data_IF_731197688150
#
_entry.id   IF_731197688150
#
_cell.length_a   1.000
_cell.length_b   1.000
_cell.length_c   1.000
_cell.angle_alpha   90.00
_cell.angle_beta   90.00
_cell.angle_gamma   90.00
#
_symmetry.space_group_name_H-M   'P 1'
#
loop_
_entity.id
_entity.type
_entity.pdbx_description
1 polymer ?
#
# COMPACT_ATOMS: atom_id res chain seq x y z
N UNK A 1 -7.01 -5.62 -34.56
CA UNK A 1 -7.37 -4.94 -33.70
C UNK A 1 -6.96 -4.35 -32.58
N UNK A 2 -6.62 -3.45 -32.63
CA UNK A 2 -6.01 -2.05 -31.45
C UNK A 2 -7.09 -2.44 -29.91
N UNK A 3 -6.54 -2.38 -28.95
CA UNK A 3 -7.58 -2.15 -28.05
C UNK A 3 -8.10 -1.16 -27.82
N UNK A 4 -9.17 -0.43 -27.91
CA UNK A 4 -10.03 0.38 -28.17
C UNK A 4 -10.23 0.83 -26.39
N UNK A 5 -8.86 1.00 -25.21
CA UNK A 5 -8.52 1.97 -23.95
C UNK A 5 -9.70 2.78 -24.12
N UNK A 6 -10.47 2.16 -22.94
CA UNK A 6 -12.07 3.56 -22.84
C UNK A 6 -11.34 4.28 -22.14
N UNK A 7 -11.69 5.75 -22.14
CA UNK A 7 -10.94 7.09 -22.21
C UNK A 7 -11.18 7.15 -20.37
N UNK A 8 -11.84 6.60 -19.73
CA UNK A 8 -12.28 6.38 -18.44
C UNK A 8 -11.48 6.21 -17.37
N UNK A 9 -10.67 4.81 -17.37
CA UNK A 9 -9.82 4.11 -16.68
C UNK A 9 -8.21 4.87 -16.53
N UNK A 10 -7.99 5.85 -16.08
CA UNK A 10 -6.90 6.92 -16.17
C UNK A 10 -7.09 7.56 -14.92
N UNK A 11 -8.17 7.74 -14.13
CA UNK A 11 -8.05 8.86 -13.01
C UNK A 11 -8.29 7.75 -11.77
N UNK A 12 -6.80 7.71 -11.01
CA UNK A 12 -6.92 6.84 -9.30
C UNK A 12 -7.91 8.27 -8.17
N UNK A 13 -8.90 7.04 -8.00
CA UNK A 13 -9.44 8.02 -7.06
C UNK A 13 -8.86 7.10 -5.56
N UNK A 14 -8.23 7.36 -4.65
CA UNK A 14 -7.78 7.05 -3.62
C UNK A 14 -8.23 7.42 -2.49
N UNK A 15 -9.48 6.93 -1.59
CA UNK A 15 -10.05 7.49 -0.33
C UNK A 15 -9.29 7.06 0.61
N UNK A 16 -8.20 8.08 1.65
CA UNK A 16 -7.56 7.55 2.52
C UNK A 16 -8.18 8.49 3.69
N UNK A 17 -9.00 7.89 4.31
CA UNK A 17 -9.61 7.91 5.65
C UNK A 17 -10.37 9.09 5.47
N UNK A 18 -11.08 9.66 4.16
CA UNK A 18 -12.25 10.45 4.17
C UNK A 18 -11.32 12.06 3.16
N UNK A 19 -9.95 11.68 2.60
CA UNK A 19 -9.36 12.57 2.01
C UNK A 19 -9.02 11.59 0.68
N UNK A 20 -9.91 12.36 -0.58
CA UNK A 20 -10.08 12.27 -1.65
C UNK A 20 -8.12 13.05 -2.43
N UNK A 21 -7.95 11.50 -3.36
CA UNK A 21 -6.72 11.86 -3.80
C UNK A 21 -7.14 11.36 -4.93
N UNK A 22 -7.42 12.51 -6.07
CA UNK A 22 -7.55 12.15 -7.54
C UNK A 22 -6.44 12.74 -8.54
N UNK A 23 -5.86 11.34 -9.03
CA UNK A 23 -4.74 11.28 -9.85
C UNK A 23 -5.41 10.90 -11.34
N UNK A 24 -5.15 11.75 -12.14
CA UNK A 24 -4.77 11.58 -13.58
C UNK A 24 -3.92 11.63 -13.94
N UNK A 25 -3.52 9.68 -14.45
CA UNK A 25 -2.56 9.39 -14.86
C UNK A 25 -2.52 9.42 -16.57
N UNK A 26 -3.49 10.18 -17.04
CA UNK A 26 -3.93 9.72 -18.45
C UNK A 26 -2.63 10.17 -19.52
N UNK A 27 -1.71 11.60 -18.92
CA UNK A 27 -0.63 12.00 -19.47
C UNK A 27 0.40 11.63 -19.18
N UNK A 28 0.80 11.04 -18.51
CA UNK A 28 2.30 9.93 -18.00
C UNK A 28 1.84 8.49 -18.63
N UNK A 29 0.85 8.34 -19.16
CA UNK A 29 0.89 7.04 -20.17
C UNK A 29 1.33 7.51 -21.59
N UNK A 30 0.91 8.80 -21.78
CA UNK A 30 1.21 9.25 -23.12
C UNK A 30 2.97 9.41 -23.39
N UNK A 31 3.43 9.50 -22.31
CA UNK A 31 4.63 10.09 -21.73
C UNK A 31 5.58 8.67 -21.98
N UNK A 32 5.37 7.98 -21.69
CA UNK A 32 5.62 6.51 -21.87
C UNK A 32 5.82 6.02 -23.56
N UNK A 33 4.99 6.52 -24.27
CA UNK A 33 4.79 5.95 -25.76
C UNK A 33 5.81 7.15 -26.62
N UNK A 34 5.72 7.82 -25.97
CA UNK A 34 6.70 9.33 -26.77
C UNK A 34 8.07 8.74 -27.15
N UNK A 35 8.38 9.17 -28.51
CA UNK A 35 9.80 9.34 -28.78
C UNK A 35 10.55 10.49 -27.57
N UNK A 36 11.24 10.45 -26.77
CA UNK A 36 11.59 11.79 -26.15
C UNK A 36 12.19 12.36 -26.68
N UNK A 37 12.97 11.78 -27.40
CA UNK A 37 13.96 12.54 -28.20
C UNK A 37 13.36 13.79 -29.31
N UNK A 38 12.41 13.27 -29.60
CA UNK A 38 11.71 14.48 -30.62
C UNK A 38 10.77 16.20 -30.08
N UNK A 39 10.74 15.66 -28.55
CA UNK A 39 10.63 16.84 -27.97
C UNK A 39 11.41 18.25 -27.87
N UNK A 40 11.01 19.50 -28.06
CA UNK A 40 12.27 20.52 -27.89
C UNK A 40 12.16 20.40 -26.50
N UNK A 41 13.54 21.52 -26.35
CA UNK A 41 13.65 21.67 -24.62
C UNK A 41 12.43 22.43 -23.95
N UNK A 42 11.66 23.35 -24.26
CA UNK A 42 10.58 23.45 -23.95
C UNK A 42 9.72 22.94 -23.67
N UNK A 43 9.15 21.73 -24.32
CA UNK A 43 8.15 20.92 -24.09
C UNK A 43 8.56 20.04 -23.18
N UNK A 44 9.94 19.54 -23.04
CA UNK A 44 10.84 18.62 -21.89
C UNK A 44 10.82 19.71 -20.53
N UNK A 45 10.97 20.53 -20.41
CA UNK A 45 10.71 21.70 -18.78
C UNK A 45 9.66 21.56 -19.03
N UNK A 46 8.43 21.49 -19.36
CA UNK A 46 6.64 21.59 -19.47
C UNK A 46 6.65 19.63 -18.80
N UNK A 47 7.19 19.06 -19.70
CA UNK A 47 7.04 18.03 -19.12
C UNK A 47 7.73 17.59 -17.90
N UNK A 48 8.63 17.67 -17.24
CA UNK A 48 9.49 17.85 -16.30
C UNK A 48 8.55 18.72 -14.91
N UNK A 49 7.92 19.48 -15.26
CA UNK A 49 6.67 20.79 -14.33
C UNK A 49 5.38 19.30 -14.30
N UNK A 50 4.94 19.02 -15.33
CA UNK A 50 4.17 18.00 -14.77
C UNK A 50 4.41 17.11 -14.04
N UNK A 51 5.51 16.80 -14.75
CA UNK A 51 6.12 15.29 -14.05
C UNK A 51 6.11 15.20 -12.27
N UNK A 52 6.73 16.61 -11.73
CA UNK A 52 6.80 17.40 -10.51
C UNK A 52 5.47 17.34 -9.66
N UNK A 53 4.26 17.67 -10.17
CA UNK A 53 2.87 17.62 -9.93
C UNK A 53 2.50 16.48 -9.69
N UNK A 54 2.94 15.70 -10.40
CA UNK A 54 2.26 14.23 -10.09
C UNK A 54 2.84 13.71 -8.79
N UNK A 55 4.34 13.90 -9.12
CA UNK A 55 4.79 13.61 -7.90
C UNK A 55 5.04 13.80 -6.53
N UNK A 56 4.51 15.21 -6.57
CA UNK A 56 3.99 15.96 -5.45
C UNK A 56 2.55 15.19 -4.56
N UNK A 57 1.76 14.81 -5.42
CA UNK A 57 0.45 14.48 -5.21
C UNK A 57 0.43 13.01 -4.80
N UNK A 58 1.53 11.98 -5.30
CA UNK A 58 1.74 10.85 -5.44
C UNK A 58 2.40 10.99 -3.83
N UNK A 59 3.78 11.38 -3.66
CA UNK A 59 4.22 11.43 -2.04
C UNK A 59 3.48 11.89 -0.72
N UNK A 60 2.84 12.62 -1.80
CA UNK A 60 1.53 12.87 0.02
C UNK A 60 0.76 12.30 0.08
N UNK A 61 0.00 11.16 -0.83
CA UNK A 61 -0.50 10.50 -0.29
C UNK A 61 -0.14 9.37 0.02
N UNK A 62 1.17 8.68 -0.50
CA UNK A 62 2.16 7.98 0.00
C UNK A 62 2.91 7.94 1.59
N UNK A 63 2.62 9.16 1.87
CA UNK A 63 3.35 9.35 3.22
C UNK A 63 1.67 9.15 4.17
N UNK A 64 0.93 9.73 3.65
CA UNK A 64 -0.60 9.29 4.74
C UNK A 64 -0.81 8.46 4.72
N UNK A 65 -0.56 7.28 3.54
CA UNK A 65 -1.07 5.33 3.85
C UNK A 65 0.03 5.01 4.64
N UNK A 66 1.64 5.21 4.52
CA UNK A 66 2.43 5.05 5.61
C UNK A 66 2.32 5.00 6.74
N UNK A 67 2.31 6.57 7.16
CA UNK A 67 1.75 6.87 8.80
C UNK A 67 0.58 5.74 8.76
N UNK A 68 -0.76 5.47 8.23
CA UNK A 68 -1.68 4.80 8.41
C UNK A 68 -1.72 3.48 8.47
N UNK A 69 -0.84 2.91 7.60
CA UNK A 69 -0.47 1.34 7.84
C UNK A 69 0.40 0.95 9.15
N UNK A 70 1.47 2.05 9.60
CA UNK A 70 1.82 2.47 11.04
C UNK A 70 0.64 1.75 11.96
N UNK A 71 0.46 3.09 11.95
CA UNK A 71 -0.99 3.46 12.83
C UNK A 71 -1.86 1.64 13.02
N UNK A 72 -2.42 1.49 12.12
CA UNK A 72 -3.28 0.34 11.44
C UNK A 72 -2.22 -0.84 12.02
N UNK A 73 -1.62 -1.02 11.90
CA UNK A 73 -0.27 -2.67 12.14
C UNK A 73 -0.46 -2.69 13.45
N UNK A 74 -0.38 -1.44 13.92
CA UNK A 74 0.92 -1.06 15.39
C UNK A 74 -1.06 -1.71 16.68
N UNK A 75 -2.09 -0.79 16.09
CA UNK A 75 -3.59 -1.67 16.69
C UNK A 75 -3.69 -2.14 16.33
N UNK A 76 -3.51 -3.22 15.36
CA UNK A 76 -3.64 -4.67 15.65
C UNK A 76 -3.14 -5.63 15.91
N UNK A 77 -1.37 -5.41 16.46
CA UNK A 77 -0.69 -5.94 17.01
C UNK A 77 -0.89 -5.95 18.67
N UNK A 78 -1.47 -4.74 19.04
CA UNK A 78 -1.65 -4.35 20.40
C UNK A 78 -3.49 -5.33 20.92
N UNK A 79 -4.17 -5.33 19.87
CA UNK A 79 -5.02 -6.09 20.02
C UNK A 79 -5.41 -7.75 20.19
N UNK A 80 -4.15 -7.80 19.37
CA UNK A 80 -4.11 -9.07 18.59
C UNK A 80 -3.34 -10.02 20.26
N UNK A 81 -2.36 -8.89 20.62
CA UNK A 81 -1.96 -9.81 22.05
C UNK A 81 -2.66 -9.49 22.92
N UNK A 82 -3.57 -8.67 23.26
CA UNK A 82 -4.34 -8.73 24.45
C UNK A 82 -5.37 -9.78 24.44
N UNK A 83 -5.92 -9.95 22.72
CA UNK A 83 -6.76 -11.27 22.28
C UNK A 83 -6.85 -12.73 22.41
N UNK A 84 -5.05 -12.46 22.03
CA UNK A 84 -4.68 -13.68 22.41
C UNK A 84 -4.33 -14.32 24.01
N UNK A 85 -3.96 -13.51 25.04
CA UNK A 85 -3.96 -13.49 26.33
C UNK A 85 -5.29 -14.36 26.85
N UNK A 86 -6.38 -13.63 26.52
CA UNK A 86 -7.73 -13.74 26.89
C UNK A 86 -8.24 -15.35 26.88
N UNK A 87 -8.05 -15.23 24.92
CA UNK A 87 -8.41 -16.59 24.34
C UNK A 87 -7.05 -17.98 24.97
N UNK A 88 -6.07 -17.66 25.40
CA UNK A 88 -5.31 -18.54 26.13
C UNK A 88 -5.46 -19.26 27.36
N UNK A 89 -6.10 -17.95 28.43
CA UNK A 89 -6.44 -18.01 29.38
C UNK A 89 -7.82 -18.71 29.61
N UNK A 90 -8.50 -18.35 28.70
CA UNK A 90 -10.12 -18.96 28.64
C UNK A 90 -9.76 -20.51 28.47
N UNK A 91 -8.92 -20.94 27.35
CA UNK A 91 -8.50 -22.45 26.82
C UNK A 91 -8.26 -23.11 28.14
N UNK A 92 -6.72 -22.64 28.49
CA UNK A 92 -6.64 -22.93 30.34
C UNK A 92 -7.71 -23.61 31.05
N UNK A 93 -8.67 -22.76 31.48
CA UNK A 93 -9.56 -23.21 32.01
C UNK A 93 -10.11 -24.00 31.96
N UNK A 94 -11.12 -24.30 30.67
CA UNK A 94 -11.69 -25.33 29.91
C UNK A 94 -10.94 -26.34 30.28
N UNK A 95 -9.32 -26.28 29.83
CA UNK A 95 -9.15 -27.39 29.68
C UNK A 95 -8.03 -28.18 31.24
N UNK A 96 -8.38 -26.99 32.07
CA UNK A 96 -7.80 -27.79 33.46
C UNK A 96 -9.19 -28.79 34.02
N UNK A 97 -10.40 -27.60 33.41
CA UNK A 97 -11.87 -28.24 33.83
C UNK A 97 -12.07 -30.12 33.38
N UNK A 98 -11.80 -30.07 31.81
CA UNK A 98 -11.84 -31.21 31.25
C UNK A 98 -10.97 -32.44 31.86
N UNK A 99 -9.70 -31.84 32.45
CA UNK A 99 -8.49 -32.24 32.72
C UNK A 99 -9.02 -32.96 34.70
N UNK A 100 -9.63 -32.27 35.13
CA UNK A 100 -10.19 -32.50 36.75
C UNK A 100 -11.69 -33.30 36.28
N UNK A 101 -12.45 -33.53 35.37
CA UNK A 101 -13.38 -34.20 35.09
C UNK A 101 -12.56 -35.72 34.00
N UNK A 102 -11.78 -35.59 33.88
CA UNK A 102 -11.25 -37.26 33.28
C UNK A 102 -11.30 -36.94 32.00
N UNK A 103 -12.30 -36.01 31.13
CA UNK A 103 -12.10 -35.81 29.16
C UNK A 103 -10.94 -35.78 29.17
N UNK A 104 -9.96 -35.20 29.37
CA UNK A 104 -8.47 -34.66 28.99
C UNK A 104 -7.54 -35.34 29.66
N UNK A 105 -6.22 -35.62 29.17
CA UNK A 105 -5.15 -36.25 30.01
C UNK A 105 -4.43 -35.03 30.48
N UNK A 106 -3.85 -35.02 31.49
CA UNK A 106 -2.70 -34.06 31.86
C UNK A 106 -1.89 -33.88 31.46
N UNK A 107 -0.88 -34.57 30.27
CA UNK A 107 -0.39 -33.80 29.27
C UNK A 107 -0.55 -33.49 27.77
N UNK A 108 -2.25 -33.41 28.05
CA UNK A 108 -2.63 -32.67 26.80
C UNK A 108 -3.59 -31.13 27.49
N UNK A 109 -2.64 -30.98 28.57
CA UNK A 109 -3.81 -29.48 29.69
C UNK A 109 -3.26 -28.40 28.84
N UNK A 110 -2.33 -27.91 28.31
CA UNK A 110 -2.07 -26.76 27.54
C UNK A 110 -2.67 -27.00 26.56
N UNK A 111 -3.36 -25.35 26.02
CA UNK A 111 -3.63 -25.39 24.40
C UNK A 111 -2.18 -24.88 23.71
N UNK A 112 -2.18 -25.29 22.09
CA UNK A 112 -1.40 -25.02 21.54
C UNK A 112 -1.88 -23.68 21.22
N UNK A 113 -0.85 -22.98 20.29
CA UNK A 113 -1.29 -21.98 19.27
C UNK A 113 -2.11 -21.87 18.27
N UNK A 114 -2.34 -23.01 17.49
CA UNK A 114 -3.62 -22.57 16.41
C UNK A 114 -4.61 -23.02 17.23
N UNK A 115 -5.06 -23.52 18.39
CA UNK A 115 -6.22 -23.78 19.48
C UNK A 115 -6.84 -22.34 19.66
N UNK A 116 -5.48 -21.76 19.99
CA UNK A 116 -5.99 -20.32 20.32
C UNK A 116 -7.04 -19.67 19.65
N UNK A 117 -5.57 -19.16 18.12
CA UNK A 117 -5.66 -18.53 17.20
C UNK A 117 -7.11 -18.68 16.57
N UNK A 118 -8.21 -19.98 16.45
CA UNK A 118 -8.94 -20.77 16.22
C UNK A 118 -10.37 -20.11 17.65
N UNK A 119 -9.56 -20.33 19.23
CA UNK A 119 -10.88 -19.33 19.60
C UNK A 119 -10.44 -17.79 19.28
N UNK A 120 -9.28 -16.90 18.91
CA UNK A 120 -9.71 -15.88 18.58
C UNK A 120 -10.51 -15.45 17.57
N UNK A 121 -10.67 -16.44 16.33
CA UNK A 121 -11.65 -16.53 15.43
C UNK A 121 -12.72 -16.65 15.68
N UNK A 122 -13.08 -17.54 16.49
CA UNK A 122 -14.56 -17.97 17.03
C UNK A 122 -15.12 -16.24 17.89
N UNK A 123 -14.55 -16.04 18.76
CA UNK A 123 -15.00 -15.30 19.57
C UNK A 123 -15.03 -14.14 19.40
N UNK A 124 -14.07 -13.48 18.43
CA UNK A 124 -14.15 -12.28 18.09
C UNK A 124 -14.16 -11.95 16.34
N UNK A 125 -14.80 -13.01 15.64
CA UNK A 125 -14.83 -13.56 14.33
C UNK A 125 -14.82 -11.72 13.29
N UNK A 126 -16.22 -10.76 14.15
CA UNK A 126 -16.64 -9.78 12.83
C UNK A 126 -15.11 -8.78 13.31
N UNK A 127 -14.87 -8.32 14.48
CA UNK A 127 -13.64 -7.60 14.71
C UNK A 127 -12.33 -7.90 14.14
N UNK A 128 -11.80 -9.42 14.35
CA UNK A 128 -10.82 -10.63 13.06
C UNK A 128 -10.98 -9.62 11.59
N UNK A 129 -12.16 -9.90 11.45
CA UNK A 129 -12.03 -9.91 9.93
C UNK A 129 -12.49 -8.36 9.36
N UNK A 130 -12.58 -7.57 10.46
CA UNK A 130 -12.78 -5.90 9.93
C UNK A 130 -11.09 -5.46 9.73
N UNK A 131 -10.77 -6.04 10.84
CA UNK A 131 -9.03 -5.39 10.96
C UNK A 131 -8.44 -6.30 9.94
N UNK A 132 -8.34 -7.50 9.16
CA UNK A 132 -7.72 -8.07 8.66
C UNK A 132 -7.87 -7.62 7.33
N UNK A 133 -9.29 -7.06 6.70
CA UNK A 133 -9.72 -6.44 6.02
C UNK A 133 -9.12 -5.11 5.84
N UNK A 134 -9.07 -3.93 7.00
CA UNK A 134 -8.60 -3.22 7.11
C UNK A 134 -7.14 -2.95 6.86
N UNK A 135 -5.99 -3.92 6.83
CA UNK A 135 -4.99 -3.96 7.05
C UNK A 135 -4.54 -4.59 5.27
N UNK A 136 -5.60 -5.42 4.76
CA UNK A 136 -5.54 -6.09 3.38
C UNK A 136 -5.74 -4.65 2.37
N UNK A 137 -6.63 -3.52 2.89
CA UNK A 137 -6.56 -2.48 1.74
C UNK A 137 -5.89 -1.24 1.69
N UNK A 138 -4.92 -1.49 3.16
CA UNK A 138 -3.72 -0.16 3.35
C UNK A 138 -3.13 -0.56 2.63
N UNK A 139 -2.88 -2.04 2.65
CA UNK A 139 -1.24 -2.76 2.29
C UNK A 139 -1.09 -2.42 0.81
N UNK A 140 -2.85 -2.50 -0.04
CA UNK A 140 -3.24 -2.26 -1.38
C UNK A 140 -2.69 -1.17 -1.97
N UNK A 141 -3.18 -0.45 -1.03
CA UNK A 141 -2.39 1.02 -1.80
C UNK A 141 -1.42 1.69 -1.46
N UNK A 142 -0.86 1.12 -0.34
CA UNK A 142 0.33 1.24 -0.28
C UNK A 142 1.56 0.69 -1.26
N UNK A 143 1.16 -0.55 -1.89
CA UNK A 143 1.88 -1.36 -2.60
C UNK A 143 1.78 -0.34 -3.84
N UNK A 144 0.43 -0.07 -4.15
CA UNK A 144 0.11 0.81 -5.77
C UNK A 144 0.97 1.98 -5.42
N UNK A 145 0.77 2.74 -4.72
CA UNK A 145 1.56 3.88 -4.21
C UNK A 145 3.21 3.55 -4.38
N UNK A 146 3.32 2.86 -3.82
CA UNK A 146 4.85 2.58 -3.99
C UNK A 146 5.35 1.99 -5.18
N UNK A 147 4.76 1.32 -6.27
CA UNK A 147 5.36 0.90 -7.51
C UNK A 147 5.05 2.17 -8.64
N UNK A 148 3.68 3.22 -8.06
CA UNK A 148 3.89 4.12 -9.13
C UNK A 148 4.69 5.49 -8.96
N UNK A 149 4.81 6.06 -7.48
CA UNK A 149 6.10 6.27 -7.37
C UNK A 149 7.47 6.53 -8.05
N UNK A 150 7.64 4.78 -7.86
CA UNK A 150 8.66 4.42 -8.69
C UNK A 150 8.74 5.00 -10.20
N UNK A 151 7.50 4.63 -11.07
CA UNK A 151 8.11 4.41 -12.25
C UNK A 151 7.93 5.80 -12.62
N UNK A 152 7.24 6.82 -11.65
CA UNK A 152 6.89 7.92 -12.24
C UNK A 152 9.10 8.94 -12.00
N UNK A 153 9.32 9.03 -10.97
CA UNK A 153 10.71 8.97 -10.36
C UNK A 153 11.68 8.42 -11.82
N UNK A 154 11.83 7.26 -11.95
CA UNK A 154 12.40 7.26 -13.27
C UNK A 154 11.97 8.11 -14.63
N UNK A 155 10.85 8.29 -14.46
CA UNK A 155 10.42 9.16 -15.88
C UNK A 155 11.34 10.83 -15.76
N UNK A 156 10.85 10.99 -14.66
CA UNK A 156 11.67 12.42 -14.31
C UNK A 156 13.07 12.21 -14.34
N UNK A 157 13.67 11.32 -13.68
CA UNK A 157 15.07 10.95 -14.20
C UNK A 157 15.43 11.06 -15.56
N UNK A 158 14.55 10.50 -16.13
CA UNK A 158 14.76 10.52 -17.79
C UNK A 158 14.38 11.99 -18.19
N UNK A 159 13.81 12.18 -18.60
CA UNK A 159 13.77 13.38 -18.47
C UNK A 159 14.83 14.76 -18.29
N UNK A 160 15.09 14.39 -17.47
CA UNK A 160 15.78 15.52 -16.82
C UNK A 160 17.54 15.06 -17.12
N UNK A 161 18.24 14.02 -17.62
CA UNK A 161 18.94 13.63 -18.36
C UNK A 161 18.91 14.23 -19.88
N UNK A 162 17.83 14.13 -20.32
CA UNK A 162 18.08 14.53 -21.80
C UNK A 162 18.10 16.30 -21.91
N UNK A 163 17.47 16.77 -21.07
CA UNK A 163 17.37 18.36 -20.68
C UNK A 163 18.82 18.49 -20.51
N UNK A 164 19.48 18.19 -19.49
CA UNK A 164 21.13 18.63 -19.31
C UNK A 164 21.89 17.86 -20.31
N UNK A 165 21.37 16.90 -21.20
CA UNK A 165 22.49 16.79 -22.22
C UNK A 165 22.47 17.56 -23.36
N UNK A 166 20.86 18.23 -23.36
CA UNK A 166 21.11 19.31 -24.48
C UNK A 166 21.68 20.30 -24.52
N UNK A 167 21.59 20.97 -22.61
CA UNK A 167 22.44 22.13 -22.17
C UNK A 167 23.82 22.12 -22.41
N UNK A 168 24.37 20.91 -22.18
CA UNK A 168 25.95 20.40 -22.55
C UNK A 168 25.88 20.89 -23.37
N UNK A 169 25.53 20.18 -24.89
CA UNK A 169 25.33 20.18 -26.36
C UNK A 169 24.99 21.57 -26.57
N UNK A 170 24.74 22.51 -26.25
CA UNK A 170 24.45 23.52 -26.89
C UNK A 170 25.46 24.88 -26.14
N UNK A 171 26.19 24.73 -25.04
CA UNK A 171 27.10 25.20 -24.09
C UNK A 171 28.71 24.77 -24.85
N UNK A 172 28.73 24.20 -25.65
CA UNK A 172 29.95 23.56 -26.44
C UNK A 172 30.41 23.81 -27.51
N UNK A 173 29.35 24.24 -28.21
CA UNK A 173 29.04 25.05 -29.40
C UNK A 173 28.73 26.61 -29.49
N UNK A 174 29.15 27.04 -28.36
CA UNK A 174 29.46 28.66 -27.93
C UNK A 174 30.90 28.45 -27.10
#
# INVERSE_FOLDING_TARGET
MKPLLDDKEYIFNLDIHGKQYNIDVKWLLHLENAITSDLSSIELQESLEKVGGYLHTFLAAFEEITRRKIEEELDYEIWYKETYAKAEMSLLSVFSEEVKSGIRSKTNGTPNRTQIEARIIVDYKDEYRKRTETLNKIKTYWDFLSREMKIIEIRATNLQSILNFRRKVMEKEY
#
